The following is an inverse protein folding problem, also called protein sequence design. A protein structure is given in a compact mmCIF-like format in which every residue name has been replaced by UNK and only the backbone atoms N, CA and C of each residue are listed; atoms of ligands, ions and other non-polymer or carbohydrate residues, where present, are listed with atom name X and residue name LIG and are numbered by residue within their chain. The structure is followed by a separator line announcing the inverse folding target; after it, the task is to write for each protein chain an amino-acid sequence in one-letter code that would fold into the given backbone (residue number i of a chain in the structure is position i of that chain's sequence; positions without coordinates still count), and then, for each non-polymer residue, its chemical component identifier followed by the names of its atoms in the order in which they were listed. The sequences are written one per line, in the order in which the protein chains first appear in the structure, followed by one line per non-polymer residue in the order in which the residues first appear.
data_IF_056430969505
#
_entry.id   IF_056430969505
#
_cell.length_a   1.000
_cell.length_b   1.000
_cell.length_c   1.000
_cell.angle_alpha   90.00
_cell.angle_beta   90.00
_cell.angle_gamma   90.00
#
_symmetry.space_group_name_H-M   'P 1'
#
loop_
_entity.id
_entity.type
_entity.pdbx_description
1 polymer ?
#
# COMPACT_ATOMS: atom_id res chain seq x y z
N UNK A 1 -18.79 28.36 -10.62
CA UNK A 1 -17.37 28.17 -10.75
C UNK A 1 -16.84 27.60 -10.06
N UNK A 2 -16.40 26.26 -9.38
CA UNK A 2 -15.95 26.13 -8.40
C UNK A 2 -14.41 26.08 -8.63
N UNK A 3 -13.62 26.61 -8.16
CA UNK A 3 -12.23 27.28 -8.55
C UNK A 3 -11.89 25.80 -9.10
N UNK A 4 -10.81 25.63 -10.43
CA UNK A 4 -10.08 24.85 -10.40
C UNK A 4 -8.57 24.63 -10.15
N UNK A 5 -8.58 25.89 -9.29
CA UNK A 5 -7.32 25.81 -8.44
C UNK A 5 -7.36 25.38 -7.00
N UNK A 6 -8.95 25.47 -6.23
CA UNK A 6 -9.16 24.79 -5.03
C UNK A 6 -9.43 23.51 -5.21
N UNK A 7 -9.35 22.68 -6.30
CA UNK A 7 -9.82 21.37 -6.46
C UNK A 7 -8.39 21.19 -6.51
N UNK A 8 -7.53 21.53 -7.09
CA UNK A 8 -6.09 21.65 -7.73
C UNK A 8 -5.10 21.43 -6.14
N UNK A 9 -5.60 22.35 -4.95
CA UNK A 9 -5.49 22.34 -4.28
C UNK A 9 -5.25 21.47 -3.01
N UNK A 10 -6.85 20.82 -2.92
CA UNK A 10 -6.84 20.02 -2.45
C UNK A 10 -6.50 18.16 -2.62
N UNK A 11 -6.35 18.21 -3.62
CA UNK A 11 -5.45 17.06 -4.50
C UNK A 11 -4.37 17.09 -4.48
N UNK A 12 -3.22 18.03 -4.20
CA UNK A 12 -2.34 18.02 -3.69
C UNK A 12 -2.07 17.38 -2.10
N UNK A 13 -2.66 18.23 -0.83
CA UNK A 13 -3.41 17.86 0.35
C UNK A 13 -3.06 16.53 0.15
N UNK A 14 -4.44 15.84 -0.13
CA UNK A 14 -4.77 13.81 0.10
C UNK A 14 -3.44 13.46 -0.78
N UNK A 15 -2.90 14.30 -1.90
CA UNK A 15 -1.71 13.07 -2.00
C UNK A 15 -0.50 13.60 -0.79
N UNK A 16 -0.01 14.17 -0.33
CA UNK A 16 0.74 14.78 0.26
C UNK A 16 0.38 14.27 1.39
N UNK A 17 -1.04 14.00 2.35
CA UNK A 17 -1.22 12.92 3.27
C UNK A 17 -0.94 11.47 3.19
N UNK A 18 -1.56 11.28 1.64
CA UNK A 18 -0.85 9.67 1.50
C UNK A 18 0.50 9.70 1.33
N UNK A 19 1.29 10.42 0.80
CA UNK A 19 2.80 10.41 0.76
C UNK A 19 3.16 10.18 2.21
N UNK A 20 2.81 11.08 3.44
CA UNK A 20 3.30 11.21 4.65
C UNK A 20 2.99 9.58 5.48
N UNK A 21 2.04 9.10 5.17
CA UNK A 21 1.21 7.79 5.53
C UNK A 21 2.22 6.64 4.92
N UNK A 22 2.35 6.73 3.83
CA UNK A 22 3.18 5.58 2.95
C UNK A 22 4.92 5.81 3.66
N UNK A 23 5.22 6.85 4.08
CA UNK A 23 6.62 7.01 4.17
C UNK A 23 7.23 7.00 5.56
N UNK A 24 5.54 7.33 6.81
CA UNK A 24 5.92 6.40 8.12
C UNK A 24 5.90 5.19 8.00
N UNK A 25 5.24 4.28 7.10
CA UNK A 25 4.46 2.84 7.05
C UNK A 25 6.06 2.30 6.48
N UNK A 26 6.91 2.58 5.30
CA UNK A 26 7.62 2.22 4.68
C UNK A 26 8.79 1.63 5.53
N UNK A 27 9.47 2.27 6.51
CA UNK A 27 10.74 1.30 7.13
C UNK A 27 10.24 0.29 7.93
N UNK A 28 9.30 0.59 8.95
CA UNK A 28 7.94 -0.67 9.55
C UNK A 28 7.66 -1.96 8.46
N UNK A 29 7.41 -1.51 6.97
CA UNK A 29 7.28 -2.31 5.95
C UNK A 29 8.39 -3.33 5.53
N UNK A 30 9.33 -2.36 5.23
CA UNK A 30 11.20 -3.12 4.93
C UNK A 30 11.28 -4.18 5.96
N UNK A 31 11.40 -3.52 7.08
CA UNK A 31 12.04 -4.35 8.01
C UNK A 31 11.17 -5.69 8.37
N UNK A 32 10.04 -5.39 8.26
CA UNK A 32 9.14 -7.01 8.26
C UNK A 32 9.25 -7.72 7.01
N UNK A 33 9.31 -7.11 5.93
CA UNK A 33 9.62 -8.31 4.99
C UNK A 33 11.33 -8.54 5.09
N UNK A 34 12.38 -7.84 5.10
CA UNK A 34 13.49 -8.65 5.57
C UNK A 34 13.42 -9.66 6.86
N UNK A 35 12.49 -9.20 8.09
CA UNK A 35 12.51 -10.93 9.08
C UNK A 35 11.76 -11.93 8.50
N UNK A 36 10.86 -11.64 7.64
CA UNK A 36 10.21 -12.71 7.30
C UNK A 36 10.84 -13.63 6.22
N UNK A 37 11.76 -12.57 5.18
CA UNK A 37 12.79 -14.05 4.42
C UNK A 37 13.50 -14.17 5.37
N UNK A 38 14.02 -13.69 6.42
CA UNK A 38 15.52 -14.24 7.17
C UNK A 38 15.00 -15.65 7.89
N UNK A 39 13.70 -15.51 8.31
CA UNK A 39 13.08 -16.86 8.93
C UNK A 39 12.40 -17.49 8.16
N UNK A 40 12.33 -17.35 6.67
CA UNK A 40 12.05 -18.26 5.84
C UNK A 40 13.15 -19.00 5.89
N UNK A 41 14.26 -18.57 5.21
CA UNK A 41 15.65 -19.30 5.00
C UNK A 41 15.44 -19.99 5.89
N UNK A 42 15.46 -19.63 7.37
CA UNK A 42 15.96 -20.70 8.86
C UNK A 42 14.77 -21.86 8.51
N UNK A 43 13.50 -21.86 8.26
CA UNK A 43 12.82 -22.56 8.30
C UNK A 43 12.96 -23.72 7.21
N UNK A 44 13.50 -22.92 5.96
CA UNK A 44 13.55 -24.13 4.61
C UNK A 44 14.89 -24.98 4.87
N UNK A 45 16.09 -24.42 5.65
CA UNK A 45 17.34 -25.03 6.10
C UNK A 45 16.56 -26.44 6.82
N UNK A 46 16.26 -25.92 8.05
CA UNK A 46 15.99 -26.76 9.09
C UNK A 46 15.06 -27.97 8.44
N UNK A 47 13.80 -27.29 7.74
CA UNK A 47 12.83 -28.46 7.26
C UNK A 47 13.49 -29.52 6.32
N UNK A 48 14.43 -29.04 5.57
CA UNK A 48 15.88 -30.13 4.27
C UNK A 48 16.37 -30.76 5.59
N UNK A 49 17.08 -30.45 6.44
CA UNK A 49 17.82 -31.23 7.68
C UNK A 49 16.68 -32.17 8.27
N UNK A 50 15.51 -31.67 8.69
CA UNK A 50 14.20 -32.57 9.04
C UNK A 50 14.14 -33.64 8.54
N UNK A 51 13.91 -33.74 7.05
CA UNK A 51 13.53 -34.60 6.43
C UNK A 51 14.64 -35.24 5.65
N UNK A 52 16.11 -34.97 6.16
CA UNK A 52 16.95 -35.68 6.13
C UNK A 52 17.50 -36.40 7.39
N UNK A 53 16.75 -36.52 8.72
CA UNK A 53 16.89 -36.80 9.65
C UNK A 53 18.50 -36.54 10.40
N UNK A 54 18.77 -35.15 9.97
CA UNK A 54 19.65 -34.78 10.00
C UNK A 54 19.46 -33.53 11.68
N UNK A 55 18.65 -33.50 12.19
CA UNK A 55 17.98 -32.31 13.14
C UNK A 55 17.45 -33.21 13.98
N UNK A 56 16.56 -32.41 14.95
CA UNK A 56 15.75 -33.28 16.06
C UNK A 56 14.27 -32.33 15.66
N UNK A 57 13.07 -32.83 16.03
CA UNK A 57 12.15 -32.21 16.29
C UNK A 57 11.68 -31.00 17.14
N UNK A 58 12.80 -30.78 17.71
CA UNK A 58 12.25 -29.82 19.17
C UNK A 58 13.53 -28.87 18.13
N UNK A 59 14.23 -28.84 17.26
CA UNK A 59 15.06 -27.97 17.06
C UNK A 59 13.84 -27.41 15.62
N UNK A 60 13.91 -27.91 14.91
CA UNK A 60 12.44 -28.20 13.90
C UNK A 60 11.27 -27.24 14.36
N UNK A 61 10.84 -27.56 15.81
CA UNK A 61 9.63 -27.05 16.02
C UNK A 61 9.70 -25.59 16.43
N UNK A 62 10.91 -25.23 17.14
CA UNK A 62 11.22 -24.10 17.76
C UNK A 62 11.26 -22.80 16.31
N UNK A 63 12.05 -23.32 15.40
CA UNK A 63 12.18 -22.64 14.01
C UNK A 63 10.85 -22.59 13.52
N UNK A 64 9.85 -23.45 12.74
CA UNK A 64 8.72 -23.72 12.62
C UNK A 64 7.74 -22.56 13.98
N UNK A 65 7.72 -22.90 14.73
CA UNK A 65 6.92 -21.97 15.78
C UNK A 65 7.65 -20.14 15.67
N UNK A 66 8.35 -19.66 15.40
CA UNK A 66 9.54 -18.31 15.14
C UNK A 66 9.13 -18.11 13.89
N UNK A 67 9.18 -18.81 12.31
CA UNK A 67 8.27 -18.29 11.39
C UNK A 67 7.38 -18.10 11.42
N UNK A 68 5.90 -19.30 12.03
CA UNK A 68 4.68 -18.33 12.03
C UNK A 68 4.03 -17.65 13.35
N UNK A 69 5.06 -16.91 13.95
CA UNK A 69 5.36 -15.87 14.76
C UNK A 69 5.50 -14.42 13.86
N UNK A 70 6.40 -14.71 12.89
CA UNK A 70 6.47 -13.56 11.72
C UNK A 70 5.25 -13.30 11.20
N UNK A 71 4.46 -14.51 10.35
CA UNK A 71 3.98 -14.32 9.65
C UNK A 71 2.55 -13.83 10.17
N UNK A 72 2.04 -14.12 11.81
CA UNK A 72 1.37 -13.67 12.20
C UNK A 72 1.42 -12.11 12.58
N UNK A 73 2.90 -11.45 13.13
CA UNK A 73 3.03 -9.94 12.84
C UNK A 73 2.94 -9.41 11.90
N UNK A 74 3.53 -9.95 10.51
CA UNK A 74 3.21 -9.38 9.16
C UNK A 74 1.64 -9.06 8.82
N UNK A 75 1.02 -10.19 9.29
CA UNK A 75 -0.46 -9.84 9.03
C UNK A 75 -0.72 -8.90 9.63
N UNK A 76 -0.65 -8.86 10.88
CA UNK A 76 -1.25 -7.34 12.25
C UNK A 76 -0.54 -6.02 11.42
N UNK A 77 1.06 -6.11 10.89
CA UNK A 77 1.14 -4.89 10.36
C UNK A 77 0.53 -4.68 9.31
N UNK A 78 -0.03 -5.27 8.31
CA UNK A 78 -0.89 -4.95 7.00
C UNK A 78 -2.21 -4.48 7.26
N UNK A 79 -3.25 -5.13 8.16
CA UNK A 79 -3.75 -5.00 8.97
C UNK A 79 -4.02 -3.45 9.21
N UNK A 80 -3.13 -2.90 10.27
CA UNK A 80 -2.80 -1.54 10.42
C UNK A 80 -2.44 -0.99 9.60
N UNK A 81 -1.71 -0.84 8.46
CA UNK A 81 -1.28 -0.47 7.54
C UNK A 81 -1.93 -0.09 6.44
N UNK A 82 -3.25 -1.43 6.23
CA UNK A 82 -4.43 -0.97 5.22
C UNK A 82 -5.77 0.04 6.09
N UNK A 83 -5.31 0.11 7.49
CA UNK A 83 -6.49 1.10 7.98
C UNK A 83 -5.80 2.42 8.28
N UNK A 84 -4.51 2.99 7.93
CA UNK A 84 -4.39 4.14 7.67
C UNK A 84 -3.84 4.28 5.97
N UNK A 85 -3.69 3.73 5.07
CA UNK A 85 -3.75 4.06 4.20
C UNK A 85 -5.20 3.66 3.05
N UNK A 86 -5.57 3.06 3.35
CA UNK A 86 -6.73 3.10 2.49
C UNK A 86 -7.97 4.34 2.71
N UNK A 87 -8.12 5.05 3.92
CA UNK A 87 -8.83 6.07 3.74
C UNK A 87 -7.93 6.97 2.90
N UNK A 88 -7.27 7.72 3.05
CA UNK A 88 -6.01 8.35 2.84
C UNK A 88 -6.29 8.42 0.63
N UNK A 89 -5.89 6.97 0.30
CA UNK A 89 -6.21 6.64 -1.19
C UNK A 89 -7.48 6.53 -1.78
N UNK A 90 -8.64 5.98 -0.66
CA UNK A 90 -9.63 6.59 -1.12
C UNK A 90 -10.04 8.01 -1.45
N UNK A 91 -9.92 8.85 -0.59
CA UNK A 91 -9.88 9.93 -0.55
C UNK A 91 -9.09 10.66 -1.85
N UNK A 92 -7.82 10.47 -1.68
CA UNK A 92 -6.72 10.60 -3.17
C UNK A 92 -7.34 10.84 -4.58
N UNK A 93 -8.21 9.22 -4.52
CA UNK A 93 -8.97 8.77 -5.82
C UNK A 93 -9.92 9.44 -6.20
N UNK A 94 -10.82 9.80 -5.15
CA UNK A 94 -12.14 10.65 -5.31
C UNK A 94 -11.98 12.09 -6.04
N UNK A 95 -10.81 12.70 -4.94
CA UNK A 95 -10.53 13.87 -5.52
C UNK A 95 -9.89 14.10 -6.87
N UNK A 96 -9.18 13.19 -7.45
CA UNK A 96 -8.72 12.84 -9.25
C UNK A 96 -9.93 12.41 -9.84
N UNK A 97 -10.80 12.31 -9.55
CA UNK A 97 -12.25 11.57 -10.60
C UNK A 97 -12.47 13.07 -10.63
N UNK A 98 -13.12 13.48 -9.83
CA UNK A 98 -13.73 14.79 -9.73
C UNK A 98 -12.85 16.18 -10.74
N UNK A 99 -11.63 16.26 -10.67
CA UNK A 99 -10.66 16.67 -11.12
C UNK A 99 -10.70 16.46 -12.55
N UNK A 100 -10.70 15.16 -13.14
CA UNK A 100 -11.07 14.39 -14.23
C UNK A 100 -12.08 14.85 -15.13
N UNK A 101 -13.33 14.74 -14.43
CA UNK A 101 -14.51 15.08 -14.67
C UNK A 101 -15.04 16.38 -14.97
N UNK A 102 -14.28 17.56 -14.20
CA UNK A 102 -14.40 18.77 -14.57
C UNK A 102 -13.50 19.28 -16.28
N UNK A 103 -12.33 18.67 -16.02
CA UNK A 103 -11.23 19.20 -17.20
C UNK A 103 -12.12 18.72 -18.63
N UNK A 104 -12.49 17.66 -18.33
CA UNK A 104 -14.09 16.35 -19.50
C UNK A 104 -14.90 17.77 -19.94
N UNK A 105 -15.46 18.08 -18.74
CA UNK A 105 -16.44 19.07 -19.39
C UNK A 105 -16.20 20.67 -19.74
N UNK A 106 -15.05 21.02 -19.29
CA UNK A 106 -14.47 21.95 -19.72
C UNK A 106 -13.85 22.36 -21.11
N UNK A 107 -13.54 20.94 -21.50
CA UNK A 107 -13.27 20.77 -23.02
C UNK A 107 -14.32 20.54 -23.99
N UNK A 108 -15.40 19.72 -23.56
CA UNK A 108 -17.07 19.66 -24.41
C UNK A 108 -17.49 20.80 -24.41
N UNK A 109 -17.58 21.51 -23.48
CA UNK A 109 -17.87 23.65 -23.93
C UNK A 109 -17.42 24.29 -24.66
N UNK A 110 -16.41 24.06 -24.95
CA UNK A 110 -15.05 24.52 -25.12
C UNK A 110 -15.69 24.14 -27.16
N UNK A 111 -15.76 22.83 -26.99
CA UNK A 111 -15.94 22.36 -28.59
C UNK A 111 -17.24 22.77 -29.32
N UNK A 112 -18.53 23.12 -28.07
CA UNK A 112 -19.81 23.35 -28.40
C UNK A 112 -19.78 24.64 -28.66
N UNK A 113 -19.06 25.43 -28.51
CA UNK A 113 -19.22 26.86 -28.84
C UNK A 113 -18.01 27.22 -30.10
N UNK A 114 -17.33 26.12 -30.78
CA UNK A 114 -16.92 26.39 -31.81
C UNK A 114 -17.78 25.85 -33.20
N UNK A 115 -18.95 25.66 -33.06
CA UNK A 115 -19.86 24.98 -33.98
C UNK A 115 -21.01 25.91 -34.28
N UNK A 116 -20.97 27.31 -33.85
CA UNK A 116 -21.95 28.40 -33.79
C UNK A 116 -21.50 29.03 -34.53
N UNK A 117 -20.27 29.09 -35.30
CA UNK A 117 -20.14 30.34 -35.97
C UNK A 117 -19.31 30.13 -37.04
N UNK A 118 -20.20 29.33 -38.00
CA UNK A 118 -19.98 29.04 -39.73
C UNK A 118 -21.14 28.88 -40.27
#
# INVERSE_FOLDING_TARGET
MTDVDEIKSIMNRSRNELDMAMDACGPEYDQMIKNVEETQEDFLTVWNDFKKQKTNSQEFLMVSKKFAETLQARKEMFVRFRKIISPLQSQFEKTCKIFHNMDENVKDESRGRSANHG
#
